data_IF_542169485706
#
_entry.id   IF_542169485706
#
_cell.length_a   1.000
_cell.length_b   1.000
_cell.length_c   1.000
_cell.angle_alpha   90.00
_cell.angle_beta   90.00
_cell.angle_gamma   90.00
#
_symmetry.space_group_name_H-M   'P 1'
#
loop_
_entity.id
_entity.type
_entity.pdbx_description
1 polymer ?
#
# COMPACT_ATOMS: atom_id res chain seq x y z
N UNK A 1 -4.45 10.40 24.39
CA UNK A 1 -5.87 10.36 24.79
C UNK A 1 -7.00 9.75 23.25
N UNK A 2 -6.77 10.63 22.58
CA UNK A 2 -7.91 10.13 21.27
C UNK A 2 -7.36 9.35 20.58
N UNK A 3 -5.85 8.85 20.19
CA UNK A 3 -5.31 8.56 19.68
C UNK A 3 -5.62 6.82 20.47
N UNK A 4 -5.04 6.75 21.93
CA UNK A 4 -5.84 5.82 22.57
C UNK A 4 -6.80 4.86 22.64
N UNK A 5 -7.92 6.23 22.75
CA UNK A 5 -9.17 5.63 22.62
C UNK A 5 -9.29 4.76 21.10
N UNK A 6 -9.06 5.76 19.45
CA UNK A 6 -9.00 4.81 18.80
C UNK A 6 -8.39 3.71 18.39
N UNK A 7 -7.19 3.73 18.94
CA UNK A 7 -6.71 1.77 18.95
C UNK A 7 -7.68 1.39 20.14
N UNK A 8 -8.00 1.01 21.16
CA UNK A 8 -8.85 0.70 21.95
C UNK A 8 -9.88 0.07 21.26
N UNK A 9 -10.64 1.46 20.35
CA UNK A 9 -11.80 0.81 19.67
C UNK A 9 -11.80 -0.38 18.52
N UNK A 10 -10.98 0.05 18.12
CA UNK A 10 -10.26 -0.86 16.84
C UNK A 10 -10.00 -2.30 17.19
N UNK A 11 -9.39 -2.68 18.35
CA UNK A 11 -8.75 -3.77 18.81
C UNK A 11 -10.37 -4.40 19.44
N UNK A 12 -11.31 -3.42 19.64
CA UNK A 12 -12.34 -4.27 20.58
C UNK A 12 -13.56 -4.27 19.29
N UNK A 13 -13.39 -3.82 18.58
CA UNK A 13 -14.30 -4.51 17.03
C UNK A 13 -13.85 -5.50 16.34
N UNK A 14 -12.73 -5.97 16.48
CA UNK A 14 -12.27 -7.03 16.04
C UNK A 14 -12.73 -8.16 17.22
N UNK A 15 -13.78 -9.47 16.57
CA UNK A 15 -13.95 -10.64 17.77
C UNK A 15 -12.30 -11.47 18.01
N UNK A 16 -12.24 -11.46 19.16
CA UNK A 16 -10.82 -12.39 19.54
C UNK A 16 -11.30 -13.70 19.19
N UNK A 17 -12.74 -13.93 19.33
CA UNK A 17 -12.99 -15.78 19.02
C UNK A 17 -13.16 -15.99 17.38
N UNK A 18 -12.87 -15.09 16.25
CA UNK A 18 -12.65 -14.81 14.92
C UNK A 18 -10.98 -14.90 14.78
N UNK A 19 -10.44 -14.29 15.37
CA UNK A 19 -9.05 -14.08 15.43
C UNK A 19 -8.42 -15.60 15.73
N UNK A 20 -8.84 -16.05 16.88
CA UNK A 20 -8.41 -17.58 17.32
C UNK A 20 -8.66 -18.75 16.42
N UNK A 21 -9.98 -18.08 15.80
CA UNK A 21 -10.29 -19.16 14.69
C UNK A 21 -9.54 -19.13 13.51
N UNK A 22 -8.73 -17.89 12.83
CA UNK A 22 -8.40 -17.98 11.76
C UNK A 22 -7.17 -17.09 11.81
N UNK A 23 -6.40 -17.65 13.33
CA UNK A 23 -5.31 -17.28 13.10
C UNK A 23 -4.34 -17.32 12.14
N UNK A 24 -4.28 -18.84 11.51
CA UNK A 24 -3.59 -19.68 10.67
C UNK A 24 -3.47 -18.48 9.22
N UNK A 25 -4.81 -18.43 8.60
CA UNK A 25 -4.90 -17.78 7.84
C UNK A 25 -4.81 -16.48 7.75
N UNK A 26 -5.01 -15.41 9.05
CA UNK A 26 -4.14 -14.29 9.12
C UNK A 26 -2.88 -14.46 9.27
N UNK A 27 -1.84 -14.75 9.70
CA UNK A 27 -0.69 -14.98 9.66
C UNK A 27 -0.33 -15.20 8.28
N UNK A 28 -0.67 -15.94 7.60
CA UNK A 28 -0.37 -16.91 6.42
C UNK A 28 -0.90 -15.34 5.50
N UNK A 29 -1.56 -15.00 5.55
CA UNK A 29 -2.02 -13.87 4.30
C UNK A 29 -0.81 -12.57 4.79
N UNK A 30 -0.47 -12.31 5.78
CA UNK A 30 0.19 -11.06 6.73
C UNK A 30 1.86 -11.13 5.97
N UNK A 31 2.49 -12.41 6.17
CA UNK A 31 3.51 -13.00 5.90
C UNK A 31 3.47 -12.73 4.47
N UNK A 32 3.24 -13.38 3.89
CA UNK A 32 2.86 -13.50 2.59
C UNK A 32 2.26 -11.63 1.75
N UNK A 33 2.02 -11.07 2.27
CA UNK A 33 1.63 -9.40 2.30
C UNK A 33 2.68 -8.16 2.28
N UNK A 34 3.30 -9.02 3.12
CA UNK A 34 4.51 -8.63 3.76
C UNK A 34 5.78 -8.12 2.78
N UNK A 35 6.30 -10.20 2.41
CA UNK A 35 7.13 -10.34 1.89
C UNK A 35 6.94 -9.80 0.52
N UNK A 36 5.62 -9.95 -0.32
CA UNK A 36 5.66 -9.14 -1.54
C UNK A 36 5.91 -8.08 -1.65
N UNK A 37 5.22 -7.31 -0.56
CA UNK A 37 4.93 -5.71 -0.74
C UNK A 37 6.71 -5.49 -0.72
N UNK A 38 7.55 -5.71 0.26
CA UNK A 38 8.94 -5.97 0.39
C UNK A 38 9.78 -6.44 -0.82
N UNK A 39 9.32 -6.91 -1.43
CA UNK A 39 10.33 -7.82 -2.66
C UNK A 39 10.30 -6.60 -3.93
N UNK A 40 8.44 -6.33 -4.05
CA UNK A 40 8.45 -5.13 -4.84
C UNK A 40 8.58 -3.88 -4.16
N UNK A 41 8.38 -3.22 -3.48
CA UNK A 41 9.30 -2.31 -2.94
C UNK A 41 10.74 -1.95 -3.24
N UNK A 42 11.63 -2.74 -2.82
CA UNK A 42 13.24 -3.32 -3.18
C UNK A 42 13.45 -3.04 -4.57
N UNK A 43 12.65 -3.23 -5.43
CA UNK A 43 12.37 -3.78 -6.98
C UNK A 43 12.18 -2.32 -7.21
N UNK A 44 10.96 -1.86 -7.21
CA UNK A 44 10.25 -0.14 -7.26
C UNK A 44 10.96 1.27 -7.12
N UNK A 45 12.17 0.94 -5.56
CA UNK A 45 12.20 2.11 -5.18
C UNK A 45 13.46 3.14 -5.83
N UNK A 46 14.44 2.04 -6.27
CA UNK A 46 15.51 2.82 -6.48
C UNK A 46 15.65 2.93 -8.41
N UNK A 47 14.17 2.27 -9.14
CA UNK A 47 14.12 2.62 -10.24
C UNK A 47 12.91 4.00 -10.56
N UNK A 48 12.50 4.38 -9.14
CA UNK A 48 11.08 5.59 -9.50
C UNK A 48 12.28 7.14 -8.64
N UNK A 49 12.72 6.51 -7.71
CA UNK A 49 13.36 7.58 -6.96
C UNK A 49 14.96 7.94 -7.42
N UNK A 50 15.47 8.60 -7.56
CA UNK A 50 16.96 8.94 -8.09
C UNK A 50 17.64 9.96 -6.94
N UNK A 51 16.69 9.82 -5.05
CA UNK A 51 17.37 10.96 -4.09
C UNK A 51 16.36 10.16 -2.94
N UNK A 52 17.47 9.75 -2.30
CA UNK A 52 16.91 9.51 -1.15
C UNK A 52 16.82 8.18 -1.22
N UNK A 53 16.91 7.45 -1.79
CA UNK A 53 16.07 5.91 -2.06
C UNK A 53 15.47 5.09 -0.93
N UNK A 54 16.50 4.61 -0.07
CA UNK A 54 16.31 3.68 1.10
C UNK A 54 15.30 4.79 2.21
N UNK A 55 15.82 5.58 2.66
CA UNK A 55 14.63 6.64 3.41
C UNK A 55 12.97 6.68 3.04
N UNK A 56 13.41 7.08 1.69
CA UNK A 56 11.40 6.94 0.87
C UNK A 56 11.30 5.68 0.84
N UNK A 57 11.99 4.92 0.81
CA UNK A 57 11.66 3.11 0.65
C UNK A 57 10.99 2.44 1.86
N UNK A 58 11.56 2.77 3.13
CA UNK A 58 10.96 2.22 4.12
C UNK A 58 9.69 2.73 4.42
N UNK A 59 9.75 4.38 4.15
CA UNK A 59 8.65 5.23 4.70
C UNK A 59 7.25 4.29 4.18
N UNK A 60 7.39 4.23 2.34
CA UNK A 60 6.58 3.71 1.58
C UNK A 60 6.49 2.65 2.30
N UNK A 61 7.56 1.22 2.92
CA UNK A 61 6.97 -0.32 2.96
C UNK A 61 6.16 0.30 4.29
N UNK A 62 6.35 1.12 5.18
CA UNK A 62 6.01 0.86 6.87
C UNK A 62 4.30 1.82 6.29
N UNK A 63 4.33 2.73 5.71
CA UNK A 63 3.09 2.97 5.63
C UNK A 63 2.34 2.30 4.77
N UNK A 64 2.68 1.17 3.51
CA UNK A 64 1.61 -0.06 2.73
C UNK A 64 1.29 -1.24 4.21
N UNK A 65 2.51 -1.27 4.94
CA UNK A 65 2.27 -2.53 5.44
C UNK A 65 1.60 -2.51 7.15
N UNK A 66 1.11 -1.13 7.37
CA UNK A 66 0.75 -0.48 8.41
C UNK A 66 -0.16 0.70 8.11
N UNK A 67 -0.04 1.63 8.65
CA UNK A 67 -0.42 3.27 8.38
C UNK A 67 0.99 4.07 8.18
N UNK A 68 0.52 5.28 7.69
CA UNK A 68 1.59 6.30 7.75
C UNK A 68 2.75 6.50 9.12
N UNK A 69 1.77 6.32 10.27
CA UNK A 69 2.19 6.89 11.49
C UNK A 69 3.50 5.48 11.69
N UNK A 70 3.30 4.47 11.25
CA UNK A 70 4.18 3.25 10.96
C UNK A 70 5.56 3.54 10.07
N UNK A 71 4.76 4.19 8.95
CA UNK A 71 6.19 4.44 8.26
C UNK A 71 6.62 5.80 8.51
N UNK A 72 6.48 6.41 9.35
CA UNK A 72 6.93 7.66 10.16
C UNK A 72 7.62 7.14 11.28
N UNK A 73 7.36 6.30 12.14
CA UNK A 73 8.38 5.60 12.65
C UNK A 73 9.41 5.13 12.36
N UNK A 74 9.23 3.77 11.71
CA UNK A 74 10.57 3.68 10.84
C UNK A 74 11.52 4.28 10.34
N UNK A 75 10.94 5.32 9.82
CA UNK A 75 11.82 6.45 9.18
C UNK A 75 12.82 6.98 10.19
N UNK A 76 11.95 7.78 11.50
CA UNK A 76 12.46 8.15 12.55
C UNK A 76 14.10 7.61 12.81
N UNK A 77 13.97 5.95 12.98
CA UNK A 77 15.54 5.17 13.14
C UNK A 77 16.60 5.70 11.87
N UNK A 78 16.03 5.85 10.78
CA UNK A 78 17.56 6.01 10.26
C UNK A 78 16.93 8.29 9.84
N UNK A 79 16.44 8.21 9.77
CA UNK A 79 16.26 9.75 9.78
C UNK A 79 15.53 10.69 10.75
N UNK A 80 16.04 10.71 11.94
CA UNK A 80 15.62 11.16 13.18
C UNK A 80 15.01 12.50 13.02
N UNK A 81 15.50 13.42 12.42
CA UNK A 81 15.50 14.64 12.69
C UNK A 81 14.43 14.83 11.06
N UNK A 82 14.20 13.86 10.76
CA UNK A 82 13.47 14.31 9.28
C UNK A 82 14.21 15.18 8.15
N UNK A 83 15.23 15.50 8.36
CA UNK A 83 15.75 16.21 7.14
C UNK A 83 16.03 16.08 5.86
N UNK A 84 15.16 14.22 5.42
CA UNK A 84 15.40 14.31 4.02
C UNK A 84 13.89 14.56 3.88
N UNK A 85 13.78 14.75 2.02
CA UNK A 85 12.49 15.48 2.00
C UNK A 85 11.33 14.43 2.06
N UNK A 86 11.54 12.98 2.08
CA UNK A 86 11.19 11.32 1.85
C UNK A 86 9.28 11.97 2.91
N UNK A 87 9.23 12.39 3.84
CA UNK A 87 8.07 12.37 5.07
C UNK A 87 7.37 13.58 4.11
N UNK A 88 8.14 14.79 3.52
CA UNK A 88 7.08 15.74 2.74
C UNK A 88 6.59 15.46 1.62
N UNK A 89 7.58 14.83 0.78
CA UNK A 89 7.33 14.57 -0.30
C UNK A 89 5.78 13.51 -0.13
N UNK A 90 6.40 12.52 0.30
CA UNK A 90 5.11 11.46 0.53
C UNK A 90 3.49 12.03 1.10
N UNK A 91 3.93 13.47 2.41
CA UNK A 91 2.22 13.52 2.43
C UNK A 91 1.59 14.09 1.66
N UNK A 92 2.41 14.89 0.55
CA UNK A 92 1.89 15.85 -0.39
C UNK A 92 1.27 14.68 -1.12
N UNK A 93 2.08 13.79 -1.83
CA UNK A 93 2.01 12.55 -2.76
C UNK A 93 0.33 12.04 -2.12
N UNK A 94 0.39 11.66 -1.08
CA UNK A 94 -0.95 10.78 -0.47
C UNK A 94 -2.20 11.47 -0.26
N UNK A 95 -1.97 13.07 -0.23
CA UNK A 95 -2.90 14.12 -0.22
C UNK A 95 -3.86 14.16 -1.72
N UNK A 96 -2.73 14.34 -2.55
CA UNK A 96 -3.41 14.09 -4.28
C UNK A 96 -3.83 12.77 -5.09
N UNK A 97 -2.95 11.88 -4.09
CA UNK A 97 -3.59 10.14 -4.63
C UNK A 97 -4.96 10.23 -4.05
N UNK A 98 -5.64 10.81 -2.89
CA UNK A 98 -6.86 10.52 -2.33
C UNK A 98 -8.12 11.01 -3.45
N UNK A 99 -7.89 11.76 -3.75
CA UNK A 99 -9.25 12.22 -4.94
C UNK A 99 -9.24 10.38 -5.36
N UNK A 100 -7.92 10.26 -6.55
CA UNK A 100 -7.96 9.05 -7.14
C UNK A 100 -8.26 7.61 -6.42
N UNK A 101 -8.19 7.53 -4.99
CA UNK A 101 -8.58 6.42 -4.16
C UNK A 101 -9.89 6.51 -4.12
N UNK A 102 -11.11 7.60 -4.40
CA UNK A 102 -12.56 7.52 -4.04
C UNK A 102 -12.64 6.47 -4.46
N UNK A 103 -12.88 6.59 -5.94
CA UNK A 103 -13.56 5.45 -6.67
C UNK A 103 -13.87 3.96 -6.65
N UNK A 104 -12.26 3.60 -5.89
CA UNK A 104 -11.78 2.20 -5.59
C UNK A 104 -12.39 1.54 -4.03
N UNK A 105 -12.46 2.98 -2.99
CA UNK A 105 -12.95 2.56 -1.81
C UNK A 105 -14.57 2.35 -2.08
N UNK A 106 -15.58 2.64 -3.02
CA UNK A 106 -16.78 3.16 -3.20
C UNK A 106 -16.77 1.48 -3.74
N UNK A 107 -16.22 1.03 -5.21
CA UNK A 107 -16.21 -0.03 -5.69
C UNK A 107 -16.07 -1.51 -4.59
N UNK A 108 -15.13 -1.65 -3.39
CA UNK A 108 -15.04 -2.31 -2.91
C UNK A 108 -16.00 -3.23 -1.97
N UNK A 109 -16.95 -2.88 -1.91
CA UNK A 109 -18.21 -3.59 -1.49
C UNK A 109 -19.28 -4.11 -2.29
N UNK A 110 -18.92 -3.84 -3.83
CA UNK A 110 -19.66 -4.09 -4.90
C UNK A 110 -19.58 -5.63 -5.08
N UNK A 111 -18.58 -6.71 -4.87
CA UNK A 111 -18.89 -8.11 -5.38
C UNK A 111 -19.65 -8.45 -4.00
N UNK A 112 -19.68 -7.83 -2.97
CA UNK A 112 -20.28 -8.43 -1.37
C UNK A 112 -22.20 -8.58 -1.87
N UNK A 113 -22.23 -7.04 -2.83
CA UNK A 113 -23.46 -6.87 -3.12
C UNK A 113 -23.77 -7.77 -4.12
N UNK A 114 -22.59 -7.94 -5.16
CA UNK A 114 -23.29 -8.84 -5.99
C UNK A 114 -23.56 -10.55 -6.02
N UNK A 115 -22.96 -11.10 -4.59
CA UNK A 115 -23.52 -12.31 -3.66
C UNK A 115 -24.24 -12.13 -3.18
N UNK A 116 -24.85 -11.35 -2.58
CA UNK A 116 -26.04 -11.12 -2.20
C UNK A 116 -27.13 -10.95 -3.05
N UNK A 117 -27.38 -10.07 -4.33
CA UNK A 117 -28.21 -9.78 -5.56
C UNK A 117 -27.90 -11.20 -6.66
N UNK A 118 -27.28 -12.46 -6.77
CA UNK A 118 -26.97 -13.45 -7.44
C UNK A 118 -26.81 -12.18 -8.92
N UNK A 119 -26.27 -11.42 -9.20
CA UNK A 119 -26.12 -10.51 -10.33
C UNK A 119 -24.88 -11.06 -10.90
N UNK A 120 -24.53 -11.24 -11.52
CA UNK A 120 -23.39 -11.23 -12.24
C UNK A 120 -22.35 -10.19 -12.93
N UNK A 121 -23.45 -9.03 -13.42
CA UNK A 121 -22.76 -7.64 -13.79
C UNK A 121 -22.01 -6.70 -12.51
N UNK A 122 -22.12 -7.16 -11.65
CA UNK A 122 -21.70 -6.15 -10.73
C UNK A 122 -19.83 -7.11 -10.52
N UNK A 123 -19.76 -8.07 -10.94
CA UNK A 123 -18.73 -8.73 -10.56
C UNK A 123 -17.37 -7.72 -11.65
N UNK A 124 -18.43 -8.03 -12.67
CA UNK A 124 -17.35 -7.78 -13.74
C UNK A 124 -17.19 -5.95 -13.66
N UNK A 125 -18.11 -5.56 -13.66
CA UNK A 125 -17.81 -4.26 -13.59
C UNK A 125 -16.85 -3.62 -12.26
N UNK A 126 -16.57 -4.43 -10.93
CA UNK A 126 -15.59 -4.53 -10.00
C UNK A 126 -14.15 -4.93 -10.76
N UNK A 127 -14.32 -5.86 -11.56
CA UNK A 127 -13.22 -6.37 -12.72
C UNK A 127 -13.13 -5.13 -13.43
N UNK A 128 -13.78 -4.38 -14.39
CA UNK A 128 -12.98 -3.67 -14.66
C UNK A 128 -12.70 -2.61 -14.20
N UNK A 129 -13.17 -2.26 -13.05
CA UNK A 129 -12.66 -0.86 -12.24
C UNK A 129 -10.84 -1.26 -11.93
N UNK A 130 -10.98 -2.51 -11.33
CA UNK A 130 -9.69 -2.80 -10.81
C UNK A 130 -8.68 -3.10 -12.00
N UNK A 131 -8.96 -3.54 -13.24
CA UNK A 131 -8.34 -3.18 -14.67
C UNK A 131 -7.55 -1.82 -14.37
N UNK A 132 -8.93 -0.85 -14.70
CA UNK A 132 -8.28 0.41 -15.26
C UNK A 132 -7.60 1.42 -14.10
N UNK A 133 -7.79 0.63 -12.77
CA UNK A 133 -6.49 1.24 -11.84
C UNK A 133 -5.23 0.43 -12.39
N UNK A 134 -5.08 -0.97 -12.62
CA UNK A 134 -4.18 -1.65 -12.86
C UNK A 134 -3.16 -1.01 -14.22
N UNK A 135 -3.74 -0.72 -15.01
CA UNK A 135 -3.44 -0.23 -16.31
C UNK A 135 -2.86 1.04 -15.56
N UNK A 136 -3.82 2.40 -15.49
CA UNK A 136 -3.57 3.75 -14.65
C UNK A 136 -2.19 3.52 -13.86
N UNK A 137 -1.71 2.32 -13.09
CA UNK A 137 -0.31 2.08 -12.85
C UNK A 137 0.66 1.50 -13.00
N UNK A 138 0.42 1.08 -13.90
CA UNK A 138 1.48 0.34 -14.89
C UNK A 138 2.02 1.40 -15.40
N UNK A 139 0.77 2.65 -16.23
CA UNK A 139 1.46 3.83 -17.11
C UNK A 139 2.30 4.32 -16.34
N UNK A 140 1.71 4.98 -15.37
CA UNK A 140 1.85 5.90 -14.06
C UNK A 140 3.71 5.17 -13.97
N UNK A 141 3.68 4.28 -13.27
CA UNK A 141 5.36 4.13 -13.28
C UNK A 141 5.66 3.80 -14.27
N UNK A 142 5.13 3.37 -15.79
CA UNK A 142 6.18 3.09 -16.57
C UNK A 142 7.02 4.72 -17.40
N UNK A 143 5.85 6.23 -16.77
CA UNK A 143 6.06 7.33 -16.96
C UNK A 143 7.02 7.66 -15.65
N UNK A 144 6.76 7.90 -14.74
CA UNK A 144 7.66 7.62 -13.62
C UNK A 144 8.93 7.36 -13.45
N UNK A 145 9.26 5.98 -13.88
CA UNK A 145 10.48 5.08 -14.29
C UNK A 145 11.62 5.43 -15.28
N UNK A 146 10.39 6.16 -16.37
CA UNK A 146 10.86 6.72 -18.00
C UNK A 146 11.87 5.52 -18.46
N UNK A 147 12.88 5.70 -19.12
CA UNK A 147 13.71 4.71 -20.35
C UNK A 147 14.38 4.02 -19.11
N UNK A 148 14.17 3.57 -17.92
CA UNK A 148 15.07 2.79 -17.57
C UNK A 148 14.09 1.62 -16.72
N UNK A 149 12.62 2.07 -16.67
CA UNK A 149 11.67 1.07 -15.81
C UNK A 149 12.18 -0.65 -16.15
N UNK A 150 12.33 -0.79 -16.77
CA UNK A 150 12.49 -2.48 -17.46
C UNK A 150 13.84 -3.22 -17.72
N UNK A 151 14.74 -1.75 -18.03
CA UNK A 151 16.55 -2.09 -17.74
C UNK A 151 16.89 -2.74 -16.78
N UNK A 152 17.43 -4.72 -17.51
CA UNK A 152 17.84 -5.06 -16.22
C UNK A 152 17.01 -5.75 -14.87
N UNK A 153 15.81 -6.22 -15.20
CA UNK A 153 14.93 -6.79 -14.43
C UNK A 153 15.39 -8.07 -13.33
N UNK A 154 16.40 -8.45 -13.67
CA UNK A 154 17.08 -9.27 -12.52
C UNK A 154 17.88 -8.71 -11.53
N UNK A 155 18.01 -7.46 -11.48
CA UNK A 155 18.77 -6.92 -10.20
C UNK A 155 17.68 -6.16 -9.19
N UNK A 156 17.59 -6.86 -7.91
CA UNK A 156 16.56 -6.56 -7.01
C UNK A 156 17.09 -5.36 -6.63
N UNK A 157 18.42 -4.56 -6.25
CA UNK A 157 18.62 -2.97 -6.13
C UNK A 157 19.94 -2.45 -7.06
N UNK A 158 19.66 -1.54 -8.10
CA UNK A 158 19.95 -0.78 -8.31
C UNK A 158 20.90 0.36 -7.89
N UNK A 159 21.95 0.88 -7.51
CA UNK A 159 22.96 1.75 -7.24
C UNK A 159 23.31 2.70 -8.25
#
# INVERSE_FOLDING_TARGET
TSVDIMVAASLGAITLAVVARYWLPIVVMGVLAGAITMITLIWMSPRIFTDYQFPRFILIYGALTGTLPSGLALLRIIDREFSTPASRDYMYASAVTFPVLIPMIMSVNLPAYGYARSDPTLYWLTTAIFAVYLIVSIVGFRHFAGKGAFRKPGTLWRK
#
